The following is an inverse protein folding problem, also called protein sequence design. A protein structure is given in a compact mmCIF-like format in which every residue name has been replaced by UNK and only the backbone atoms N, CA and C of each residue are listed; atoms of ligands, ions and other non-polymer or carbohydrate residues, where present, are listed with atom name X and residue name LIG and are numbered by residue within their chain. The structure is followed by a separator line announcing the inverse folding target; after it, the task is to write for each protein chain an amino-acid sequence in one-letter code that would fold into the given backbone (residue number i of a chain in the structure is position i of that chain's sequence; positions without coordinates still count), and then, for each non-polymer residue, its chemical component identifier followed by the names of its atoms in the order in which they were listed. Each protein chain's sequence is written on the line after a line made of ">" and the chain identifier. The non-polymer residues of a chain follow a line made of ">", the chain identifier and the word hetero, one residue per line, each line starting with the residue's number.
data_IF_699182765363
#
_entry.id   IF_699182765363
#
_cell.length_a   1.000
_cell.length_b   1.000
_cell.length_c   1.000
_cell.angle_alpha   90.00
_cell.angle_beta   90.00
_cell.angle_gamma   90.00
#
_symmetry.space_group_name_H-M   'P 1'
#
loop_
_entity.id
_entity.type
_entity.pdbx_description
1 polymer ?
#
# COMPACT_ATOMS: atom_id res chain seq x y z
N UNK A 1 -10.45 -15.61 15.95
CA UNK A 1 -11.13 -16.12 17.41
C UNK A 1 -11.18 -17.36 17.15
N UNK A 2 -10.99 -18.04 18.92
CA UNK A 2 -11.11 -19.46 18.93
C UNK A 2 -12.68 -20.04 18.83
N UNK A 3 -12.96 -20.96 18.19
CA UNK A 3 -14.53 -21.32 18.09
C UNK A 3 -15.13 -22.03 19.76
N UNK A 4 -14.02 -22.33 20.37
CA UNK A 4 -14.45 -22.86 21.68
C UNK A 4 -14.86 -21.74 23.14
N UNK A 5 -13.67 -21.19 22.99
CA UNK A 5 -12.83 -19.82 24.11
C UNK A 5 -13.42 -18.77 23.63
N UNK A 6 -13.72 -18.02 22.38
CA UNK A 6 -13.52 -16.85 21.73
C UNK A 6 -12.21 -16.15 22.17
N UNK A 7 -11.21 -16.75 22.78
CA UNK A 7 -9.88 -15.97 23.16
C UNK A 7 -9.48 -15.82 21.42
N UNK A 8 -8.51 -14.18 21.35
CA UNK A 8 -8.34 -13.77 20.46
C UNK A 8 -6.61 -15.03 19.87
N UNK A 9 -6.81 -15.35 18.81
CA UNK A 9 -5.62 -16.31 18.17
C UNK A 9 -4.90 -15.40 17.38
N UNK A 10 -3.39 -16.02 17.65
CA UNK A 10 -2.10 -15.11 16.57
C UNK A 10 -2.60 -15.22 14.91
N UNK A 11 -1.99 -14.01 14.42
CA UNK A 11 -2.22 -14.07 13.09
C UNK A 11 -1.52 -15.59 12.71
N UNK A 12 -1.85 -15.48 11.40
CA UNK A 12 -1.27 -16.46 10.21
C UNK A 12 -0.19 -16.28 10.24
N UNK A 13 0.70 -17.53 9.37
CA UNK A 13 2.19 -16.69 8.85
C UNK A 13 1.99 -16.57 7.74
N UNK A 14 2.43 -15.36 7.14
CA UNK A 14 3.00 -15.04 6.08
C UNK A 14 0.93 -14.55 5.24
N UNK A 15 0.08 -13.99 5.75
CA UNK A 15 -0.79 -13.77 5.32
C UNK A 15 -1.29 -13.48 4.20
N UNK A 16 -1.88 -13.45 2.83
CA UNK A 16 -2.06 -12.76 1.56
C UNK A 16 -2.51 -11.43 1.68
N UNK A 17 -2.49 -10.56 1.99
CA UNK A 17 -3.05 -8.73 2.24
C UNK A 17 -4.21 -8.90 1.34
N UNK A 18 -4.63 -9.23 0.16
CA UNK A 18 -6.04 -9.06 -0.79
C UNK A 18 -6.74 -10.06 0.13
N UNK A 19 -6.43 -11.30 0.46
CA UNK A 19 -7.64 -11.99 1.44
C UNK A 19 -7.72 -11.62 2.73
N UNK A 20 -6.80 -11.11 3.47
CA UNK A 20 -6.97 -10.12 4.75
C UNK A 20 -7.93 -8.89 4.35
N UNK A 21 -7.65 -8.31 2.82
CA UNK A 21 -8.38 -7.03 3.10
C UNK A 21 -9.88 -7.80 2.03
N UNK A 22 -10.16 -8.94 2.14
CA UNK A 22 -11.54 -9.32 1.72
C UNK A 22 -11.79 -9.08 -0.18
N UNK A 23 -10.76 -8.61 -0.97
CA UNK A 23 -10.65 -8.40 -2.28
C UNK A 23 -9.71 -9.32 -2.59
N UNK A 24 -10.18 -8.99 -4.51
CA UNK A 24 -9.63 -9.87 -5.29
C UNK A 24 -7.91 -9.54 -5.57
N UNK A 25 -7.38 -10.49 -6.09
CA UNK A 25 -5.69 -10.02 -6.29
C UNK A 25 -5.70 -9.18 -7.71
N UNK A 26 -6.03 -7.86 -7.34
CA UNK A 26 -5.91 -7.28 -9.02
C UNK A 26 -5.46 -6.01 -8.31
N UNK A 27 -4.66 -5.13 -9.60
CA UNK A 27 -4.13 -3.92 -9.64
C UNK A 27 -5.52 -2.85 -9.19
N UNK A 28 -6.54 -3.21 -9.42
CA UNK A 28 -7.88 -2.11 -9.68
C UNK A 28 -8.68 -2.86 -8.33
N UNK A 29 -8.56 -1.71 -7.42
CA UNK A 29 -9.57 -1.84 -6.03
C UNK A 29 -10.13 -1.17 -5.61
N UNK A 30 -11.71 -1.18 -4.85
CA UNK A 30 -12.34 0.20 -4.62
C UNK A 30 -12.06 0.40 -3.46
N UNK A 31 -11.16 1.80 -3.10
CA UNK A 31 -10.57 2.23 -1.76
C UNK A 31 -11.77 2.20 -0.49
N UNK A 32 -12.91 2.49 -1.16
CA UNK A 32 -14.61 2.06 -0.02
C UNK A 32 -14.29 1.17 0.63
N UNK A 33 -14.37 -0.07 -0.22
CA UNK A 33 -14.46 -1.34 0.07
C UNK A 33 -13.45 -1.32 1.18
N UNK A 34 -12.12 -1.19 0.65
CA UNK A 34 -11.00 -1.16 1.30
C UNK A 34 -10.83 -0.74 2.64
N UNK A 35 -11.32 1.02 2.59
CA UNK A 35 -11.41 1.21 3.82
C UNK A 35 -12.60 1.07 4.83
N UNK A 36 -13.50 0.39 4.31
CA UNK A 36 -14.86 -0.19 5.52
C UNK A 36 -14.33 -1.53 5.99
N UNK A 37 -13.93 -2.60 5.09
CA UNK A 37 -12.69 -3.57 5.33
C UNK A 37 -11.90 -3.65 6.90
N UNK A 38 -10.85 -2.45 6.08
CA UNK A 38 -10.04 -1.90 7.23
C UNK A 38 -10.63 -1.64 9.23
N UNK A 39 -11.51 -0.74 8.98
CA UNK A 39 -12.49 0.06 9.76
C UNK A 39 -12.96 -1.27 10.85
N UNK A 40 -13.49 -1.89 9.68
CA UNK A 40 -14.57 -3.19 10.69
C UNK A 40 -13.29 -4.31 11.17
N UNK A 41 -12.24 -4.53 11.24
CA UNK A 41 -10.91 -5.49 11.41
C UNK A 41 -10.58 -4.41 12.25
N UNK A 42 -10.33 -3.49 12.36
CA UNK A 42 -9.60 -2.81 13.09
C UNK A 42 -10.35 -2.62 14.63
N UNK A 43 -11.63 -2.32 14.17
CA UNK A 43 -12.92 -2.47 15.41
C UNK A 43 -12.35 -3.50 16.04
N UNK A 44 -12.56 -4.40 15.79
CA UNK A 44 -12.51 -6.46 16.13
C UNK A 44 -11.17 -6.72 17.08
N UNK A 45 -9.61 -5.95 16.12
CA UNK A 45 -8.83 -6.57 17.09
C UNK A 45 -8.11 -5.40 17.11
N UNK A 46 -8.42 -4.06 17.80
CA UNK A 46 -7.77 -2.74 18.12
C UNK A 46 -7.22 -2.88 19.82
N UNK A 47 -6.25 -2.99 20.39
CA UNK A 47 -5.18 -2.64 20.92
C UNK A 47 -6.31 -2.59 22.56
N UNK A 48 -7.22 -0.98 22.55
CA UNK A 48 -8.04 -0.24 23.57
C UNK A 48 -8.78 -1.31 23.61
N UNK A 49 -9.52 -2.49 23.18
CA UNK A 49 -10.47 -3.40 23.11
C UNK A 49 -9.60 -4.51 23.84
N UNK A 50 -8.49 -4.95 24.28
CA UNK A 50 -7.65 -5.94 24.88
C UNK A 50 -6.94 -5.52 25.88
N UNK A 51 -6.82 -4.10 26.41
CA UNK A 51 -6.04 -3.44 27.51
C UNK A 51 -6.13 -4.69 29.01
N UNK A 52 -7.64 -4.94 29.11
CA UNK A 52 -7.97 -5.64 30.34
C UNK A 52 -8.08 -7.33 30.40
N UNK A 53 -7.45 -7.69 28.59
CA UNK A 53 -7.36 -9.17 28.56
C UNK A 53 -6.08 -9.75 29.01
N UNK A 54 -5.59 -11.42 28.86
CA UNK A 54 -4.58 -11.65 29.16
C UNK A 54 -3.45 -11.15 28.14
N UNK A 55 -2.20 -11.42 28.83
CA UNK A 55 -1.07 -10.80 28.66
C UNK A 55 -0.63 -11.01 26.12
N UNK A 56 -1.16 -12.17 26.55
CA UNK A 56 -1.42 -13.10 25.17
C UNK A 56 -2.32 -12.73 24.22
N UNK A 57 -3.26 -12.04 24.51
CA UNK A 57 -4.28 -11.77 24.01
C UNK A 57 -3.85 -10.38 23.13
N UNK A 58 -3.55 -9.41 24.43
CA UNK A 58 -3.01 -7.44 24.32
C UNK A 58 -2.09 -8.12 22.95
N UNK A 59 -1.03 -8.91 23.01
CA UNK A 59 0.18 -9.12 22.01
C UNK A 59 -0.61 -9.64 20.82
N UNK A 60 -1.01 -10.53 20.82
CA UNK A 60 -2.08 -10.76 19.46
C UNK A 60 -2.59 -9.34 18.83
N UNK A 61 -3.88 -9.01 19.66
CA UNK A 61 -4.12 -7.94 19.32
C UNK A 61 -3.00 -6.73 18.46
N UNK A 62 -1.85 -6.25 18.79
CA UNK A 62 -1.40 -5.55 18.47
C UNK A 62 -0.56 -6.01 17.08
N UNK A 63 -0.44 -7.61 17.27
CA UNK A 63 0.34 -7.69 15.92
C UNK A 63 -1.04 -7.95 15.11
N UNK A 64 -1.96 -8.11 15.28
CA UNK A 64 -3.14 -8.57 14.22
C UNK A 64 -3.31 -6.82 13.42
N UNK A 65 -3.48 -5.69 14.59
CA UNK A 65 -3.62 -4.36 14.01
C UNK A 65 -2.39 -3.99 13.17
N UNK A 66 -1.27 -4.31 13.97
CA UNK A 66 0.25 -3.92 12.66
C UNK A 66 -0.26 -4.62 11.46
N UNK A 67 -0.48 -5.91 11.31
CA UNK A 67 -0.85 -6.45 9.80
C UNK A 67 -2.06 -5.80 9.15
N UNK A 68 -3.06 -5.50 9.67
CA UNK A 68 -4.11 -5.06 9.15
C UNK A 68 -3.63 -3.40 8.88
N UNK A 69 -2.96 -2.77 9.25
CA UNK A 69 -2.18 -1.66 8.59
C UNK A 69 -1.39 -1.38 7.47
N UNK A 70 -0.18 -2.32 7.63
CA UNK A 70 0.51 -2.90 6.60
C UNK A 70 -0.26 -3.17 5.02
N UNK A 71 -0.88 -4.31 5.91
CA UNK A 71 -2.14 -4.47 4.75
C UNK A 71 -3.07 -3.32 3.95
N UNK A 72 -3.79 -2.53 4.24
CA UNK A 72 -4.42 -1.39 4.31
C UNK A 72 -3.35 -0.15 3.81
N UNK A 73 -1.97 0.09 3.81
CA UNK A 73 -1.22 1.07 3.01
C UNK A 73 -0.80 0.23 2.19
N UNK A 74 -0.32 -1.18 1.84
CA UNK A 74 0.20 -1.85 1.17
C UNK A 74 -0.80 -1.80 -0.19
N UNK A 75 -1.94 -2.09 0.04
CA UNK A 75 -3.41 -2.08 -1.12
C UNK A 75 -3.70 -0.94 -1.03
N UNK A 76 -3.54 0.26 -0.52
CA UNK A 76 -4.19 1.58 -1.09
C UNK A 76 -3.01 2.18 -1.93
N UNK A 77 -2.10 2.24 -1.57
CA UNK A 77 -1.10 3.21 -2.39
C UNK A 77 -0.97 2.29 -3.43
N UNK A 78 -1.02 2.39 -5.12
CA UNK A 78 -1.06 2.06 -6.34
C UNK A 78 0.40 1.51 -6.65
N UNK A 79 1.42 1.92 -6.33
CA UNK A 79 2.61 1.70 -5.85
C UNK A 79 3.12 0.46 -5.42
N UNK A 80 3.09 0.53 -4.01
CA UNK A 80 3.23 -0.34 -2.85
C UNK A 80 2.12 -2.07 -3.49
N UNK A 81 1.15 -1.48 -3.96
CA UNK A 81 0.01 -3.03 -4.52
C UNK A 81 0.86 -3.31 -5.45
N UNK A 82 1.53 -2.59 -6.54
CA UNK A 82 1.88 -2.93 -7.60
C UNK A 82 3.43 -4.03 -7.42
N UNK A 83 3.91 -3.72 -6.82
CA UNK A 83 4.96 -3.99 -6.17
C UNK A 83 4.43 -5.34 -5.41
N UNK A 84 3.56 -5.45 -4.41
CA UNK A 84 3.01 -6.82 -3.84
C UNK A 84 2.51 -7.65 -4.95
N UNK A 85 1.82 -7.15 -5.76
CA UNK A 85 1.79 -7.86 -6.69
C UNK A 85 2.21 -9.23 -7.74
N UNK A 86 3.45 -7.96 -8.13
CA UNK A 86 4.68 -8.71 -8.46
C UNK A 86 5.46 -9.51 -7.58
N UNK A 87 5.24 -9.41 -6.19
CA UNK A 87 5.78 -10.24 -5.61
C UNK A 87 5.16 -11.48 -5.23
N UNK A 88 4.15 -11.49 -5.31
CA UNK A 88 2.95 -12.54 -5.61
C UNK A 88 3.09 -13.18 -6.26
N UNK A 89 3.60 -13.20 -7.71
CA UNK A 89 3.84 -13.53 -9.03
C UNK A 89 5.14 -14.28 -9.16
N UNK A 90 6.27 -14.50 -8.16
CA UNK A 90 7.61 -14.67 -8.18
C UNK A 90 8.30 -13.54 -8.81
N UNK A 91 8.01 -12.06 -9.30
CA UNK A 91 8.81 -11.66 -9.55
C UNK A 91 9.74 -10.92 -8.46
N UNK A 92 10.77 -10.51 -8.99
CA UNK A 92 11.61 -9.98 -7.75
C UNK A 92 11.85 -8.40 -8.42
N UNK A 93 11.85 -7.50 -8.19
CA UNK A 93 12.04 -6.28 -8.60
C UNK A 93 13.44 -6.19 -8.44
N UNK A 94 14.74 -5.86 -9.32
CA UNK A 94 16.05 -5.54 -8.70
C UNK A 94 16.15 -3.98 -7.92
N UNK A 95 16.47 -3.85 -6.80
CA UNK A 95 16.29 -2.60 -5.83
C UNK A 95 16.86 -2.03 -6.69
N UNK A 96 17.74 -1.30 -7.80
CA UNK A 96 18.74 -0.75 -8.52
C UNK A 96 19.51 -0.96 -9.51
N UNK A 97 18.70 -0.78 -10.13
CA UNK A 97 19.54 -0.38 -11.64
C UNK A 97 18.48 0.79 -12.29
N UNK A 98 19.15 2.21 -12.10
CA UNK A 98 19.46 3.44 -12.87
C UNK A 98 19.48 3.00 -14.26
N UNK A 99 20.56 1.73 -14.72
CA UNK A 99 21.58 1.76 -16.03
C UNK A 99 20.38 1.33 -17.25
N UNK A 100 19.48 0.85 -17.07
CA UNK A 100 17.71 0.74 -18.04
C UNK A 100 16.79 1.61 -17.87
N UNK A 101 16.91 2.83 -17.21
CA UNK A 101 15.98 3.78 -17.88
C UNK A 101 15.94 4.55 -18.77
N UNK A 102 14.57 4.20 -19.57
CA UNK A 102 14.40 5.20 -20.74
C UNK A 102 15.36 6.43 -20.97
N UNK A 103 15.71 6.71 -21.79
CA UNK A 103 16.71 8.69 -21.89
C UNK A 103 15.61 9.45 -21.91
N UNK A 104 14.36 9.26 -22.00
CA UNK A 104 13.19 10.59 -22.42
C UNK A 104 13.01 10.44 -21.09
N UNK A 105 12.80 9.77 -19.63
CA UNK A 105 11.77 9.55 -18.36
C UNK A 105 13.52 10.18 -17.64
N UNK A 106 14.37 9.87 -17.97
CA UNK A 106 15.44 10.67 -17.11
C UNK A 106 15.90 11.67 -17.43
N UNK A 107 15.67 12.47 -18.90
CA UNK A 107 15.48 13.70 -18.48
C UNK A 107 14.08 14.44 -18.09
N UNK A 108 12.93 14.03 -17.96
CA UNK A 108 11.89 14.86 -17.11
C UNK A 108 12.10 14.37 -16.19
N UNK A 109 13.04 13.39 -15.27
CA UNK A 109 13.10 13.39 -13.52
C UNK A 109 14.20 14.83 -13.41
N UNK A 110 15.13 14.89 -14.27
CA UNK A 110 16.38 15.66 -14.34
C UNK A 110 15.73 17.08 -14.71
N UNK A 111 14.69 18.10 -15.08
CA UNK A 111 14.28 18.51 -15.42
C UNK A 111 13.35 19.06 -14.34
N UNK A 112 12.33 17.98 -13.80
CA UNK A 112 11.61 18.07 -12.81
C UNK A 112 12.09 18.66 -11.37
N UNK A 113 14.11 17.98 -11.02
CA UNK A 113 14.80 18.44 -9.76
C UNK A 113 15.58 19.95 -10.22
N UNK A 114 16.05 19.80 -11.59
CA UNK A 114 16.41 21.15 -11.69
C UNK A 114 15.37 22.27 -10.99
N UNK A 115 14.19 21.95 -11.32
CA UNK A 115 12.74 22.92 -11.34
C UNK A 115 12.54 23.53 -9.40
N UNK A 116 12.94 22.09 -9.20
CA UNK A 116 12.96 22.01 -7.82
C UNK A 116 14.11 22.91 -6.85
N UNK A 117 15.26 22.81 -7.64
CA UNK A 117 16.78 23.22 -6.84
C UNK A 117 16.79 24.73 -6.92
N UNK A 118 15.97 25.77 -7.74
CA UNK A 118 15.47 26.71 -7.87
C UNK A 118 14.70 27.73 -6.68
N UNK A 119 14.53 28.63 -6.05
CA UNK A 119 13.81 29.29 -5.49
C UNK A 119 12.79 29.98 -6.22
N UNK A 120 11.58 29.20 -4.98
CA UNK A 120 10.77 29.40 -5.33
C UNK A 120 9.63 30.11 -5.18
N UNK A 121 8.54 30.97 -5.37
CA UNK A 121 6.65 31.12 -5.02
C UNK A 121 5.99 29.97 -4.91
N UNK A 122 5.32 30.38 -4.07
CA UNK A 122 4.21 28.99 -3.77
C UNK A 122 3.28 28.71 -5.54
N UNK A 123 3.03 29.72 -6.48
CA UNK A 123 2.59 29.31 -7.67
C UNK A 123 3.18 28.31 -8.65
N UNK A 124 4.55 28.29 -8.28
CA UNK A 124 5.48 27.73 -9.33
C UNK A 124 5.56 25.97 -8.41
N UNK A 125 5.46 25.92 -6.88
CA UNK A 125 5.46 24.88 -6.11
C UNK A 125 4.52 24.43 -6.46
N UNK A 126 2.59 24.58 -6.43
CA UNK A 126 1.77 24.42 -7.25
C UNK A 126 1.41 23.76 -8.91
N UNK A 127 2.63 24.76 -9.52
CA UNK A 127 2.22 24.43 -10.60
C UNK A 127 3.29 22.54 -10.99
N UNK A 128 4.28 22.41 -10.01
CA UNK A 128 5.17 21.18 -10.17
C UNK A 128 4.40 20.10 -9.78
N UNK A 129 3.90 20.24 -8.35
CA UNK A 129 2.82 19.29 -7.93
C UNK A 129 1.34 19.00 -8.81
N UNK A 130 0.98 19.86 -9.52
CA UNK A 130 -0.01 19.58 -10.49
C UNK A 130 0.87 18.79 -11.98
N UNK A 131 1.51 19.08 -12.27
CA UNK A 131 2.78 18.34 -13.27
C UNK A 131 2.60 16.87 -12.77
N UNK A 132 3.23 16.67 -11.61
CA UNK A 132 3.71 15.47 -11.09
C UNK A 132 2.26 14.32 -10.59
N UNK A 133 1.42 15.10 -10.36
CA UNK A 133 -0.19 14.18 -10.02
C UNK A 133 -0.23 13.68 -11.59
N UNK A 134 -0.49 14.57 -12.45
CA UNK A 134 -1.19 14.32 -13.63
C UNK A 134 -0.02 13.23 -14.40
N UNK A 135 1.48 12.92 -14.04
CA UNK A 135 1.81 11.87 -14.64
C UNK A 135 2.07 10.79 -13.63
N UNK A 136 1.65 10.71 -12.17
CA UNK A 136 1.70 9.62 -11.39
C UNK A 136 -0.05 9.20 -11.58
N UNK A 137 -0.96 9.76 -12.35
CA UNK A 137 -2.37 9.21 -12.73
C UNK A 137 -2.18 8.59 -14.41
N UNK A 138 -1.41 9.28 -14.81
CA UNK A 138 -1.06 8.56 -16.67
C UNK A 138 -0.54 6.98 -16.24
N UNK A 139 0.69 7.06 -15.12
CA UNK A 139 1.30 5.76 -15.26
C UNK A 139 0.64 5.04 -14.40
N UNK A 140 0.03 5.28 -14.03
CA UNK A 140 -1.03 4.01 -12.56
C UNK A 140 -2.37 3.55 -13.94
N UNK A 141 -3.13 4.43 -14.55
CA UNK A 141 -3.54 3.68 -15.97
C UNK A 141 -2.83 3.14 -16.67
N UNK A 142 -1.60 3.29 -16.98
CA UNK A 142 -1.04 2.40 -17.89
C UNK A 142 -0.32 0.80 -17.11
N UNK A 143 0.11 0.95 -15.69
CA UNK A 143 0.12 -0.42 -14.85
C UNK A 143 -1.24 -1.10 -14.73
N UNK A 144 -1.88 0.41 -14.49
CA UNK A 144 -3.60 -0.80 -14.23
C UNK A 144 -3.80 -1.42 -15.56
N UNK A 145 -3.55 -1.24 -16.76
CA UNK A 145 -3.73 -1.79 -18.28
C UNK A 145 -2.84 -3.08 -18.38
N UNK A 146 -1.50 -2.57 -17.73
CA UNK A 146 -0.79 -3.90 -18.66
C UNK A 146 -0.92 -4.85 -16.81
N UNK A 147 -1.63 -4.73 -16.17
CA UNK A 147 -2.14 -5.82 -15.54
C UNK A 147 -3.29 -6.37 -15.81
N UNK A 148 -4.23 -6.07 -16.57
CA UNK A 148 -5.29 -6.55 -17.18
C UNK A 148 -5.40 -7.49 -18.65
N UNK A 149 -4.03 -7.45 -19.20
CA UNK A 149 -3.52 -8.31 -20.36
C UNK A 149 -3.32 -9.92 -19.91
#
# INVERSE_FOLDING_TARGET
>A
FCSGCRALQPPGHRPDLFRLMDCDRSFRIDAQQLQRRFRSLQRAVHPDRFGQRPPKEQHYSEQHSSLINKAYQTLLNPLSRGLYLLELNGIELAQETDCDADSVFLMEIMEINEKLAEPKNDDVLEEIETLIKVKQEELTKEVTAAFER
#
